data_IF_036570601685
#
_entry.id   IF_036570601685
#
_cell.length_a   1.000
_cell.length_b   1.000
_cell.length_c   1.000
_cell.angle_alpha   90.00
_cell.angle_beta   90.00
_cell.angle_gamma   90.00
#
_symmetry.space_group_name_H-M   'P 1'
#
loop_
_entity.id
_entity.type
_entity.pdbx_description
1 polymer ?
#
# COMPACT_ATOMS: atom_id res chain seq x y z
N UNK A 1 9.82 1.84 -2.04
CA UNK A 1 8.95 0.20 -2.28
C UNK A 1 7.62 0.97 -2.66
N UNK A 2 7.24 -0.93 -3.17
CA UNK A 2 5.92 -0.93 -3.93
C UNK A 2 5.08 -1.99 -3.24
N UNK A 3 4.18 -2.46 -3.06
CA UNK A 3 2.88 -3.55 -3.08
C UNK A 3 2.00 -3.64 -3.38
N UNK A 4 1.88 -4.63 -3.92
CA UNK A 4 0.63 -4.80 -4.64
C UNK A 4 -0.21 -5.33 -4.05
N UNK A 5 -1.51 -4.86 -3.95
CA UNK A 5 -3.21 -5.74 -2.99
C UNK A 5 -3.47 -5.69 -3.64
N UNK A 6 -4.13 -7.26 -3.83
CA UNK A 6 -5.29 -7.92 -4.52
C UNK A 6 -6.78 -7.47 -3.36
N UNK A 7 -8.15 -6.91 -3.57
CA UNK A 7 -8.97 -7.14 -3.04
C UNK A 7 -10.22 -7.38 -3.58
N UNK A 8 -10.89 -8.57 -3.02
CA UNK A 8 -11.92 -9.20 -3.64
C UNK A 8 -13.36 -8.27 -3.97
N UNK A 9 -14.02 -8.30 -5.08
CA UNK A 9 -15.06 -7.95 -6.04
C UNK A 9 -14.85 -6.34 -5.51
N UNK A 10 -13.43 -5.68 -5.33
CA UNK A 10 -13.11 -4.48 -5.25
C UNK A 10 -11.88 -3.67 -6.77
N UNK A 11 -12.68 -3.87 -7.77
CA UNK A 11 -11.82 -3.07 -8.90
C UNK A 11 -11.69 -1.95 -8.46
N UNK A 12 -10.52 -1.72 -8.71
CA UNK A 12 -10.39 -0.52 -8.51
C UNK A 12 -9.79 0.15 -6.78
N UNK A 13 -9.93 -0.62 -6.10
CA UNK A 13 -9.89 -0.79 -4.38
C UNK A 13 -10.99 0.33 -3.66
N UNK A 14 -11.84 1.17 -4.25
CA UNK A 14 -12.67 1.62 -3.63
C UNK A 14 -12.72 1.25 -2.03
N UNK A 15 -13.61 0.02 -2.17
CA UNK A 15 -14.26 -0.38 -1.30
C UNK A 15 -12.87 -0.57 0.01
N UNK A 16 -11.83 -0.86 -0.53
CA UNK A 16 -10.73 -0.93 0.53
C UNK A 16 -10.11 0.27 1.35
N UNK A 17 -9.99 0.99 0.44
CA UNK A 17 -10.24 2.60 0.99
C UNK A 17 -10.90 3.35 2.05
N UNK A 18 -12.11 2.94 1.69
CA UNK A 18 -13.71 3.38 2.42
C UNK A 18 -13.22 2.62 3.69
N UNK A 19 -13.01 1.67 3.30
CA UNK A 19 -13.22 1.10 4.94
C UNK A 19 -11.90 0.73 5.74
N UNK A 20 -10.88 1.31 5.01
CA UNK A 20 -9.16 1.57 5.79
C UNK A 20 -9.84 2.83 6.45
N UNK A 21 -10.43 3.96 5.77
CA UNK A 21 -10.26 5.35 6.41
C UNK A 21 -11.38 5.19 7.47
N UNK A 22 -12.27 4.29 7.35
CA UNK A 22 -13.76 4.10 8.67
C UNK A 22 -12.81 3.45 9.96
N UNK A 23 -12.08 2.39 9.89
CA UNK A 23 -11.26 1.83 10.94
C UNK A 23 -10.21 2.68 11.58
N UNK A 24 -9.27 3.43 10.57
CA UNK A 24 -8.73 4.44 11.49
C UNK A 24 -9.71 5.60 11.91
N UNK A 25 -10.64 5.84 11.92
CA UNK A 25 -11.65 6.41 11.90
C UNK A 25 -12.30 6.14 13.63
N UNK A 26 -12.05 4.97 13.52
CA UNK A 26 -13.35 4.26 14.73
C UNK A 26 -11.62 3.52 15.69
N UNK A 27 -10.35 4.44 15.76
CA UNK A 27 -9.32 3.72 16.28
C UNK A 27 -9.28 1.85 16.09
N UNK A 28 -9.54 1.74 15.14
CA UNK A 28 -9.38 -0.09 15.04
C UNK A 28 -8.14 -0.26 14.81
N UNK A 29 -7.01 0.60 13.92
CA UNK A 29 -6.24 0.60 13.95
C UNK A 29 -5.08 1.77 13.95
N UNK A 30 -4.39 1.66 15.35
CA UNK A 30 -4.13 2.43 15.89
C UNK A 30 -2.57 2.82 15.71
N UNK A 31 -2.43 2.07 15.30
CA UNK A 31 -0.66 2.17 14.44
C UNK A 31 0.03 3.24 13.55
N UNK A 32 -1.17 3.51 12.83
CA UNK A 32 -1.61 4.25 11.42
C UNK A 32 -2.16 5.84 11.65
N UNK A 33 -1.61 6.55 11.08
CA UNK A 33 -1.92 8.01 10.94
C UNK A 33 -2.88 8.42 9.74
N UNK A 34 -3.79 9.22 8.85
CA UNK A 34 -3.85 10.04 7.85
C UNK A 34 -3.14 11.35 7.88
N UNK A 35 -1.72 11.08 6.63
CA UNK A 35 -1.09 11.71 6.45
C UNK A 35 -2.25 13.41 5.51
N UNK A 36 -2.65 12.28 4.65
CA UNK A 36 -3.47 12.87 3.55
C UNK A 36 -4.55 12.40 2.60
N UNK A 37 -5.64 12.74 2.08
CA UNK A 37 -6.51 12.18 1.84
C UNK A 37 -6.55 12.02 0.23
N UNK A 38 -6.25 12.92 -0.39
CA UNK A 38 -6.03 12.55 -1.98
C UNK A 38 -4.53 13.13 -2.67
N UNK A 39 -3.74 12.33 -3.13
CA UNK A 39 -3.71 10.74 -2.78
C UNK A 39 -3.88 10.54 -1.33
N UNK A 40 -4.50 8.59 -1.13
CA UNK A 40 -4.80 8.48 0.09
C UNK A 40 -3.43 8.24 0.95
N UNK A 41 -2.66 8.67 1.54
CA UNK A 41 -1.34 8.67 2.02
C UNK A 41 -1.44 8.30 4.17
N UNK A 42 -0.86 7.46 4.06
CA UNK A 42 -0.81 6.93 5.68
C UNK A 42 0.73 7.05 6.18
N UNK A 43 1.29 7.37 7.27
CA UNK A 43 2.18 7.90 8.44
C UNK A 43 1.84 6.73 9.30
N UNK A 44 3.26 5.80 9.46
CA UNK A 44 2.92 4.71 10.90
C UNK A 44 3.75 6.06 11.83
N UNK A 45 2.59 5.46 13.12
CA UNK A 45 2.62 6.61 14.43
C UNK A 45 3.65 6.47 15.67
N UNK A 46 4.33 5.45 15.02
CA UNK A 46 6.03 5.41 16.15
C UNK A 46 6.28 6.69 15.39
N UNK A 47 7.46 7.43 16.52
CA UNK A 47 7.96 8.78 15.62
C UNK A 47 8.94 8.23 14.73
N UNK A 48 10.02 7.32 14.84
CA UNK A 48 10.88 7.06 13.95
C UNK A 48 10.77 6.81 12.19
N UNK A 49 9.70 6.83 12.22
CA UNK A 49 8.76 6.37 10.86
C UNK A 49 7.83 7.56 10.17
N UNK A 50 7.40 8.35 11.38
CA UNK A 50 6.51 9.43 10.75
C UNK A 50 7.02 10.28 9.20
N UNK A 51 8.15 10.52 8.78
CA UNK A 51 8.33 10.97 8.16
C UNK A 51 8.39 9.74 6.68
N UNK A 52 7.83 8.64 6.98
CA UNK A 52 8.09 7.54 5.83
C UNK A 52 6.77 7.58 5.32
N UNK A 53 6.14 7.30 4.01
CA UNK A 53 4.65 8.21 3.96
C UNK A 53 4.74 6.64 2.82
N UNK A 54 3.39 6.05 2.73
CA UNK A 54 2.40 5.16 2.35
C UNK A 54 1.36 5.66 2.04
N UNK A 55 2.19 5.34 0.63
CA UNK A 55 0.31 6.09 -0.24
C UNK A 55 -0.09 5.01 -1.23
N UNK A 56 -1.37 4.99 -0.63
CA UNK A 56 -2.47 3.73 -1.36
C UNK A 56 -2.66 4.66 -3.37
N UNK A 57 -2.41 4.04 -4.22
CA UNK A 57 -2.98 4.07 -5.44
C UNK A 57 -4.10 3.15 -6.11
N UNK A 58 -4.97 3.36 -6.33
CA UNK A 58 -5.88 2.50 -7.08
C UNK A 58 -5.73 2.27 -8.36
N UNK A 59 -6.07 1.11 -8.43
CA UNK A 59 -6.36 0.55 -10.26
C UNK A 59 -7.26 1.94 -10.97
N UNK A 60 -6.56 1.83 -12.35
CA UNK A 60 -7.83 2.55 -13.42
C UNK A 60 -7.18 3.88 -13.19
N UNK A 61 -6.18 4.25 -11.89
CA UNK A 61 -5.92 5.61 -12.51
C UNK A 61 -4.87 5.83 -12.54
N UNK A 62 -4.18 7.24 -13.66
CA UNK A 62 -3.39 7.42 -13.96
C UNK A 62 -1.64 7.24 -13.78
N UNK A 63 -1.80 7.65 -12.19
CA UNK A 63 -0.59 7.28 -11.35
C UNK A 63 -0.52 5.61 -11.34
N UNK A 64 -0.97 4.92 -11.19
CA UNK A 64 -1.16 3.63 -11.27
C UNK A 64 -0.88 2.88 -12.51
N UNK A 65 -1.57 3.67 -14.18
CA UNK A 65 -0.75 3.24 -15.02
C UNK A 65 0.48 3.30 -15.01
N UNK A 66 1.04 4.94 -14.96
CA UNK A 66 2.29 4.77 -15.02
C UNK A 66 3.63 4.13 -13.97
N UNK A 67 2.93 3.99 -12.87
CA UNK A 67 3.67 2.84 -12.42
C UNK A 67 3.89 1.26 -12.40
N UNK A 68 2.27 0.93 -13.20
CA UNK A 68 2.48 -0.62 -14.28
C UNK A 68 3.50 0.00 -15.46
N UNK A 69 3.53 0.68 -15.93
CA UNK A 69 4.30 0.92 -17.03
C UNK A 69 5.75 0.91 -16.44
N UNK A 70 6.30 1.10 -15.84
CA UNK A 70 7.35 1.58 -15.15
C UNK A 70 8.05 0.48 -14.80
N UNK A 71 7.31 -0.74 -14.65
CA UNK A 71 7.80 -2.18 -14.59
C UNK A 71 7.55 -2.18 -13.01
N UNK A 72 7.02 -1.29 -12.38
CA UNK A 72 7.12 -1.64 -10.68
C UNK A 72 6.52 -2.35 -10.17
N UNK A 73 5.24 -3.51 -10.44
CA UNK A 73 4.80 -4.12 -9.96
C UNK A 73 5.31 -5.49 -10.43
N UNK A 74 6.15 -5.45 -11.65
CA UNK A 74 6.93 -6.82 -11.76
C UNK A 74 5.96 -8.12 -12.12
N UNK A 75 6.02 -9.31 -10.94
CA UNK A 75 5.02 -10.50 -11.71
C UNK A 75 4.05 -10.66 -10.83
N UNK A 76 3.96 -9.45 -10.47
CA UNK A 76 2.24 -8.93 -9.92
C UNK A 76 1.38 -8.18 -10.79
N UNK A 77 1.52 -7.78 -11.96
CA UNK A 77 1.14 -7.01 -12.96
C UNK A 77 -0.49 -7.90 -13.58
N UNK A 78 -0.07 -9.43 -13.27
CA UNK A 78 -1.01 -10.18 -13.75
C UNK A 78 -1.46 -11.08 -12.33
N UNK A 79 -2.85 -11.68 -12.01
CA UNK A 79 -4.20 -10.66 -12.24
C UNK A 79 -3.47 -8.85 -12.11
N UNK A 80 -4.17 -8.39 -12.70
CA UNK A 80 -4.10 -6.59 -11.88
C UNK A 80 -4.40 -6.91 -10.52
N UNK A 81 -3.69 -6.35 -9.52
CA UNK A 81 -4.13 -5.45 -8.19
C UNK A 81 -4.69 -4.46 -8.19
N UNK A 82 -5.69 -4.43 -6.69
CA UNK A 82 -6.95 -3.50 -7.00
C UNK A 82 -6.40 -2.86 -6.57
N UNK A 83 -5.32 -1.97 -5.96
CA UNK A 83 -3.91 -1.29 -5.37
C UNK A 83 -2.58 -1.26 -5.18
N UNK A 84 -2.20 -0.52 -5.42
CA UNK A 84 -0.49 -0.17 -5.19
C UNK A 84 -0.26 0.78 -3.87
N UNK A 85 0.30 0.05 -2.88
CA UNK A 85 0.91 0.88 -2.13
C UNK A 85 2.34 1.05 -2.27
N UNK A 86 2.31 2.46 -2.38
CA UNK A 86 3.97 3.17 -2.63
C UNK A 86 4.79 3.69 -1.40
N UNK A 87 5.93 2.79 -0.91
CA UNK A 87 6.48 3.53 0.24
C UNK A 87 7.58 4.64 -0.03
N UNK A 88 7.91 5.72 0.68
CA UNK A 88 8.53 6.19 0.11
C UNK A 88 9.22 7.06 1.26
N UNK A 89 10.38 8.15 1.10
CA UNK A 89 10.85 8.88 1.88
C UNK A 89 11.63 8.38 3.53
N UNK A 90 12.28 7.59 3.21
CA UNK A 90 13.09 6.92 4.63
C UNK A 90 13.98 5.87 4.38
N UNK A 91 15.18 5.56 5.33
CA UNK A 91 16.17 5.01 5.70
C UNK A 91 15.51 3.81 6.32
N UNK A 92 14.50 3.96 6.80
CA UNK A 92 13.50 2.65 7.62
C UNK A 92 12.65 2.30 6.53
N UNK A 93 12.52 2.09 5.01
CA UNK A 93 10.93 1.71 4.33
C UNK A 93 10.86 0.90 4.41
N UNK A 94 11.78 -0.41 4.56
CA UNK A 94 11.84 -2.12 4.73
C UNK A 94 11.27 -2.48 6.23
N UNK A 95 10.99 -1.73 7.09
CA UNK A 95 10.14 -1.83 8.71
C UNK A 95 8.80 -1.60 8.35
N UNK A 96 8.93 0.20 7.59
CA UNK A 96 7.45 0.07 7.56
C UNK A 96 6.49 -0.37 5.98
N UNK A 97 7.34 -1.26 5.09
CA UNK A 97 6.84 -2.44 4.57
C UNK A 97 5.95 -3.42 5.62
N UNK A 98 7.13 -4.08 6.34
CA UNK A 98 6.74 -5.08 7.47
C UNK A 98 5.34 -4.33 7.90
N UNK A 99 5.30 -3.27 8.84
CA UNK A 99 4.29 -2.99 9.01
C UNK A 99 2.82 -2.77 8.03
N UNK A 100 3.33 -2.32 7.13
CA UNK A 100 1.87 -2.32 6.00
C UNK A 100 1.40 -3.84 5.83
N UNK A 101 2.76 -4.83 5.63
CA UNK A 101 1.82 -6.08 5.23
C UNK A 101 1.40 -6.79 6.81
N UNK A 102 2.31 -6.86 7.92
CA UNK A 102 1.43 -6.56 9.07
C UNK A 102 -0.19 -6.23 9.21
N UNK A 103 -0.21 -4.90 9.07
CA UNK A 103 -1.57 -4.34 8.75
C UNK A 103 -2.36 -5.06 8.10
N UNK A 104 -2.13 -5.11 6.40
CA UNK A 104 -2.70 -5.67 5.92
C UNK A 104 -3.24 -7.30 6.09
N UNK A 105 -2.60 -8.00 6.71
CA UNK A 105 -2.85 -9.63 7.03
C UNK A 105 -3.53 -9.39 7.94
N UNK A 106 -3.12 -8.91 9.15
CA UNK A 106 -3.77 -8.86 10.37
C UNK A 106 -5.49 -8.13 10.13
N UNK A 107 -5.79 -7.35 8.90
CA UNK A 107 -7.19 -6.98 9.01
C UNK A 107 -7.49 -7.69 7.39
N UNK A 108 -7.24 -8.55 7.02
CA UNK A 108 -7.40 -8.74 5.44
C UNK A 108 -8.72 -9.08 5.58
N UNK A 109 -9.65 -9.51 6.21
CA UNK A 109 -11.00 -10.03 6.10
C UNK A 109 -11.74 -8.91 6.31
N UNK A 110 -11.48 -8.02 7.16
CA UNK A 110 -12.31 -6.54 7.17
C UNK A 110 -12.00 -5.74 5.78
N UNK A 111 -10.61 -5.74 5.73
CA UNK A 111 -10.48 -4.79 4.41
C UNK A 111 -10.85 -5.32 3.01
N UNK A 112 -11.42 -6.51 3.07
CA UNK A 112 -11.34 -7.35 1.72
C UNK A 112 -10.11 -7.67 1.38
N UNK A 113 -9.10 -7.97 1.60
CA UNK A 113 -7.26 -8.49 0.97
C UNK A 113 -7.65 -10.11 0.96
N UNK A 114 -7.52 -10.21 -0.67
CA UNK A 114 -7.31 -11.41 -0.97
C UNK A 114 -5.51 -11.67 -1.03
N UNK A 115 -5.07 -10.91 -1.57
CA UNK A 115 -3.55 -11.12 -1.29
C UNK A 115 -2.35 -9.95 -1.91
N UNK A 116 -1.26 -10.12 -0.84
CA UNK A 116 -0.33 -9.17 -0.92
C UNK A 116 0.66 -9.78 -1.88
N UNK A 117 0.88 -8.94 -3.33
CA UNK A 117 2.22 -8.61 -3.96
C UNK A 117 3.29 -7.84 -3.27
N UNK A 118 4.51 -8.74 -3.08
CA UNK A 118 5.75 -7.50 -3.00
C UNK A 118 7.14 -7.78 -3.65
N UNK A 119 6.98 -6.64 -4.63
CA UNK A 119 7.73 -6.86 -6.15
C UNK A 119 8.71 -6.75 -5.32
N UNK A 120 10.12 -7.21 -5.75
CA UNK A 120 11.12 -7.61 -5.18
C UNK A 120 11.96 -6.35 -6.35
N UNK A 121 12.15 -5.33 -5.71
CA UNK A 121 13.11 -4.59 -6.18
C UNK A 121 14.40 -4.64 -6.88
N UNK A 122 14.96 -5.64 -8.03
CA UNK A 122 15.47 -5.81 -8.26
C UNK A 122 16.61 -4.78 -7.95
N UNK A 123 17.61 -4.49 -6.66
CA UNK A 123 18.66 -3.57 -6.38
C UNK A 123 19.49 -3.42 -7.99
N UNK A 124 19.46 -2.40 -8.52
CA UNK A 124 20.45 -2.63 -9.77
C UNK A 124 21.36 -3.00 -9.13
N UNK A 125 22.07 -4.21 -9.10
CA UNK A 125 23.76 -4.71 -8.75
C UNK A 125 24.24 -3.40 -9.89
N UNK A 126 24.70 -2.85 -9.25
CA UNK A 126 25.92 -2.58 -9.74
C UNK A 126 27.05 -3.50 -9.88
N UNK A 127 26.86 -4.20 -10.98
CA UNK A 127 28.35 -4.79 -11.17
C UNK A 127 29.05 -3.34 -12.27
#
# INVERSE_FOLDING_TARGET
>A
MQVAIYADRDPGGKKFIATLKRRLKNEEIRAWQIQKQAPFTLVHAGDRYTKIRVTFVPAGTPTFSRAAKAGLLGAFKNPEPALLATISDGQSADRVLGFVVGMLTRHAEPLGVSGVGIPLSRSASSR
#
